data_IF_010748478204
#
_entry.id   IF_010748478204
#
_cell.length_a   1.000
_cell.length_b   1.000
_cell.length_c   1.000
_cell.angle_alpha   90.00
_cell.angle_beta   90.00
_cell.angle_gamma   90.00
#
_symmetry.space_group_name_H-M   'P 1'
#
loop_
_entity.id
_entity.type
_entity.pdbx_description
1 polymer ?
#
# COMPACT_ATOMS: atom_id res chain seq x y z
N UNK A 1 6.29 -14.87 32.84
CA UNK A 1 7.38 -13.68 32.40
C UNK A 1 7.54 -12.67 32.42
N UNK A 2 8.72 -12.39 33.63
CA UNK A 2 8.69 -10.82 33.89
C UNK A 2 9.74 -10.81 33.58
N UNK A 3 9.03 -9.84 32.27
CA UNK A 3 10.04 -8.56 31.00
C UNK A 3 10.92 -7.66 32.19
N UNK A 4 12.17 -7.73 32.25
CA UNK A 4 13.34 -6.98 32.51
C UNK A 4 13.11 -5.31 32.16
N UNK A 5 12.95 -4.73 32.76
CA UNK A 5 13.09 -2.77 32.55
C UNK A 5 14.29 -2.71 31.56
N UNK A 6 15.33 -3.63 30.98
CA UNK A 6 16.32 -3.23 30.17
C UNK A 6 15.42 -3.69 28.73
N UNK A 7 14.37 -4.96 29.12
CA UNK A 7 13.74 -5.56 27.28
C UNK A 7 13.51 -4.18 26.81
N UNK A 8 12.03 -3.84 27.59
CA UNK A 8 11.46 -2.64 27.57
C UNK A 8 11.93 -1.70 26.76
N UNK A 9 13.03 -1.15 27.07
CA UNK A 9 13.94 -0.28 26.54
C UNK A 9 14.35 -0.42 25.15
N UNK A 10 14.51 -1.45 24.76
CA UNK A 10 15.56 -2.23 23.63
C UNK A 10 13.61 -2.57 22.39
N UNK A 11 12.23 -2.81 23.08
CA UNK A 11 11.63 -3.10 22.66
C UNK A 11 10.74 -1.91 22.21
N UNK A 12 10.79 -0.44 22.93
CA UNK A 12 9.98 0.29 22.28
C UNK A 12 11.10 1.04 21.75
N UNK A 13 12.13 0.79 21.50
CA UNK A 13 13.54 1.13 20.27
C UNK A 13 13.28 0.61 19.21
N UNK A 14 12.30 -0.71 19.46
CA UNK A 14 12.58 -1.55 17.96
C UNK A 14 11.44 -1.23 17.13
N UNK A 15 9.94 -0.97 18.17
CA UNK A 15 8.75 -0.41 17.25
C UNK A 15 9.05 1.15 16.83
N UNK A 16 10.08 1.88 17.47
CA UNK A 16 10.07 3.19 16.82
C UNK A 16 10.70 2.59 15.41
N UNK A 17 11.68 2.04 15.16
CA UNK A 17 12.47 2.16 14.26
C UNK A 17 11.64 1.57 12.91
N UNK A 18 10.67 0.47 13.08
CA UNK A 18 9.81 -0.04 12.07
C UNK A 18 8.91 1.19 11.71
N UNK A 19 8.06 2.02 12.69
CA UNK A 19 7.32 3.14 12.37
C UNK A 19 7.62 3.97 11.57
N UNK A 20 9.28 4.17 11.48
CA UNK A 20 9.93 5.18 10.62
C UNK A 20 10.16 4.77 9.29
N UNK A 21 10.09 3.39 9.04
CA UNK A 21 10.22 2.87 7.75
C UNK A 21 8.89 3.04 6.95
N UNK A 22 7.78 2.81 7.82
CA UNK A 22 6.40 2.37 7.20
C UNK A 22 5.91 4.85 7.12
N UNK A 23 6.13 5.35 7.88
CA UNK A 23 6.44 6.90 8.05
C UNK A 23 6.97 7.27 6.79
N UNK A 24 8.15 6.79 6.33
CA UNK A 24 9.19 7.22 5.19
C UNK A 24 8.33 6.91 3.67
N UNK A 25 7.64 5.53 3.52
CA UNK A 25 6.76 5.27 2.71
C UNK A 25 5.36 6.05 2.54
N UNK A 26 4.79 6.69 2.97
CA UNK A 26 3.59 7.19 3.55
C UNK A 26 3.89 8.35 2.25
N UNK A 27 4.91 8.97 2.35
CA UNK A 27 4.78 10.59 1.44
C UNK A 27 4.76 10.67 0.08
N UNK A 28 5.64 9.39 -0.15
CA UNK A 28 6.12 9.02 -2.14
C UNK A 28 4.29 8.84 -2.51
N UNK A 29 3.90 7.58 -1.36
CA UNK A 29 2.29 6.80 -1.88
C UNK A 29 2.06 8.02 -2.31
N UNK A 30 1.49 8.96 -0.60
CA UNK A 30 0.12 9.95 -0.86
C UNK A 30 0.30 10.93 -2.32
N UNK A 31 1.97 11.21 -2.30
CA UNK A 31 1.97 11.98 -3.87
C UNK A 31 1.34 11.48 -5.25
N UNK A 32 1.74 9.86 -5.15
CA UNK A 32 1.47 9.02 -6.65
C UNK A 32 -0.42 9.03 -6.26
N UNK A 33 -1.05 8.88 -5.05
CA UNK A 33 -2.30 8.93 -5.50
C UNK A 33 -2.72 10.26 -6.57
N UNK A 34 -2.17 11.41 -5.90
CA UNK A 34 -2.57 13.20 -5.96
C UNK A 34 -2.23 13.20 -7.16
N UNK A 35 -1.15 12.22 -7.73
CA UNK A 35 -0.86 13.00 -9.05
C UNK A 35 -1.69 11.92 -9.83
N UNK A 36 -2.33 10.40 -9.61
CA UNK A 36 -3.58 9.80 -10.53
C UNK A 36 -4.30 10.72 -10.76
N UNK A 37 -5.18 11.06 -9.33
CA UNK A 37 -6.55 12.02 -9.29
C UNK A 37 -6.33 12.87 -10.10
N UNK A 38 -5.38 14.41 -10.30
CA UNK A 38 -4.81 15.20 -11.28
C UNK A 38 -4.98 15.02 -12.21
N UNK A 39 -4.39 13.58 -13.03
CA UNK A 39 -4.25 13.05 -14.53
C UNK A 39 -5.77 12.88 -14.62
N UNK A 40 -6.77 11.77 -13.34
CA UNK A 40 -8.00 11.52 -14.39
C UNK A 40 -9.01 12.09 -14.04
N UNK A 41 -8.84 13.40 -13.17
CA UNK A 41 -9.98 14.41 -13.01
C UNK A 41 -10.47 15.02 -14.27
N UNK A 42 -9.39 15.24 -15.16
CA UNK A 42 -10.13 15.34 -16.89
C UNK A 42 -11.10 14.54 -17.53
N UNK A 43 -10.67 13.40 -17.08
CA UNK A 43 -11.10 12.25 -18.24
C UNK A 43 -11.95 11.83 -17.50
N UNK A 44 -12.28 11.04 -16.12
CA UNK A 44 -12.98 10.21 -15.33
C UNK A 44 -13.40 10.73 -14.07
N UNK A 45 -13.67 11.94 -13.25
CA UNK A 45 -13.89 12.84 -12.20
C UNK A 45 -14.70 11.87 -10.89
N UNK A 46 -15.33 10.96 -11.25
CA UNK A 46 -16.19 10.49 -10.05
C UNK A 46 -14.66 8.90 -10.23
N UNK A 47 -14.40 8.38 -11.05
CA UNK A 47 -13.23 7.35 -11.03
C UNK A 47 -11.67 7.72 -10.39
N UNK A 48 -11.76 9.07 -10.82
CA UNK A 48 -10.53 9.74 -10.26
C UNK A 48 -10.25 9.90 -8.48
N UNK A 49 -12.04 10.22 -8.28
CA UNK A 49 -11.95 10.43 -6.64
C UNK A 49 -12.11 9.30 -6.03
N UNK A 50 -13.05 8.07 -6.61
CA UNK A 50 -12.94 7.14 -6.22
C UNK A 50 -11.39 6.30 -5.23
N UNK A 51 -10.44 5.95 -6.85
CA UNK A 51 -9.24 5.61 -6.81
C UNK A 51 -7.99 6.10 -5.90
N UNK A 52 -8.34 7.98 -5.97
CA UNK A 52 -7.72 8.48 -4.44
C UNK A 52 -8.42 8.14 -3.15
N UNK A 53 -9.32 8.24 -3.46
CA UNK A 53 -10.16 7.38 -1.43
C UNK A 53 -9.70 6.49 -1.05
N UNK A 54 -9.77 5.61 -2.05
CA UNK A 54 -9.25 4.12 -1.37
C UNK A 54 -7.76 4.11 -2.03
N UNK A 55 -7.08 4.83 -2.36
CA UNK A 55 -5.83 4.42 -2.26
C UNK A 55 -4.94 5.36 -0.78
N UNK A 56 -5.96 6.24 -0.79
CA UNK A 56 -6.08 7.22 0.61
C UNK A 56 -5.57 6.31 1.82
N UNK A 57 -6.87 5.31 1.47
CA UNK A 57 -7.91 4.46 2.64
C UNK A 57 -6.68 3.16 3.24
N UNK A 58 -6.18 2.74 2.06
CA UNK A 58 -5.13 1.50 1.99
C UNK A 58 -4.01 2.01 2.92
N UNK A 59 -3.85 2.88 2.55
CA UNK A 59 -2.17 3.93 3.07
C UNK A 59 -2.13 3.92 4.57
N UNK A 60 -3.58 4.48 4.92
CA UNK A 60 -4.20 4.36 7.00
C UNK A 60 -3.90 2.85 7.08
N UNK A 61 -4.81 2.03 6.49
CA UNK A 61 -4.67 0.61 6.60
C UNK A 61 -3.80 0.08 6.97
N UNK A 62 -3.08 0.29 5.93
CA UNK A 62 -1.69 -0.26 5.80
C UNK A 62 -0.63 0.09 7.36
N UNK A 63 -0.63 1.58 7.43
CA UNK A 63 0.07 1.41 8.92
C UNK A 63 -0.68 1.35 10.47
N UNK A 64 -1.64 1.25 9.80
CA UNK A 64 -2.94 0.82 11.36
C UNK A 64 -2.73 -0.72 11.44
N UNK A 65 -2.54 -1.48 10.28
CA UNK A 65 -1.91 -3.33 10.91
C UNK A 65 -0.79 -3.33 10.77
N UNK A 66 0.01 -2.52 10.63
CA UNK A 66 1.55 -2.29 11.38
C UNK A 66 1.99 -1.77 12.70
N UNK A 67 0.99 -0.96 12.76
CA UNK A 67 0.86 -0.63 13.85
C UNK A 67 0.33 -1.24 15.04
N UNK A 68 -0.95 -2.35 14.89
CA UNK A 68 -1.66 -3.09 15.80
C UNK A 68 -1.20 -4.39 15.80
N UNK A 69 0.14 -4.99 16.37
CA UNK A 69 0.56 -5.92 16.22
C UNK A 69 0.27 -7.33 17.12
N UNK A 70 -0.71 -6.77 18.27
CA UNK A 70 -1.38 -7.51 18.88
C UNK A 70 -2.65 -8.20 18.91
N UNK A 71 -2.96 -9.77 18.39
CA UNK A 71 -4.21 -10.11 18.15
C UNK A 71 -4.90 -9.94 17.34
N UNK A 72 -6.51 -10.84 16.90
CA UNK A 72 -6.98 -10.94 16.41
C UNK A 72 -7.51 -9.65 15.25
N UNK A 73 -7.79 -8.45 15.58
CA UNK A 73 -7.84 -7.06 14.91
C UNK A 73 -6.70 -6.66 13.64
N UNK A 74 -5.08 -7.13 14.09
CA UNK A 74 -4.32 -7.72 13.26
C UNK A 74 -4.74 -8.23 11.88
N UNK A 75 -5.35 -9.12 12.33
CA UNK A 75 -5.54 -10.09 11.07
C UNK A 75 -6.96 -9.47 9.82
N UNK A 76 -8.09 -8.69 11.16
CA UNK A 76 -8.72 -7.80 10.56
C UNK A 76 -8.58 -6.72 9.45
N UNK A 77 -7.35 -5.99 10.24
CA UNK A 77 -7.16 -5.15 9.19
C UNK A 77 -6.09 -5.62 7.82
N UNK A 78 -5.52 -6.66 8.29
CA UNK A 78 -4.90 -7.62 7.15
C UNK A 78 -5.94 -7.82 6.14
N UNK A 79 -6.88 -8.40 6.21
CA UNK A 79 -7.33 -9.09 5.05
C UNK A 79 -8.39 -7.70 4.62
N UNK A 80 -8.77 -5.91 5.32
CA UNK A 80 -9.29 -5.67 4.73
C UNK A 80 -8.48 -4.51 3.88
N UNK A 81 -7.02 -4.48 4.16
CA UNK A 81 -5.82 -4.55 3.58
C UNK A 81 -6.01 -4.85 2.17
N UNK A 82 -6.15 -6.38 1.81
CA UNK A 82 -6.05 -7.23 1.12
C UNK A 82 -7.31 -6.55 0.10
N UNK A 83 -8.64 -6.88 0.45
CA UNK A 83 -9.54 -6.49 -0.18
C UNK A 83 -9.81 -5.16 -0.68
N UNK A 84 -9.11 -3.88 0.21
CA UNK A 84 -8.77 -2.59 -0.47
C UNK A 84 -8.03 -2.31 -1.60
N UNK A 85 -6.92 -3.35 -1.68
CA UNK A 85 -6.07 -3.41 -2.73
C UNK A 85 -6.36 -3.94 -3.69
N UNK A 86 -7.12 -5.16 -3.99
CA UNK A 86 -7.99 -5.92 -4.70
C UNK A 86 -8.79 -4.59 -5.61
N UNK A 87 -9.27 -4.04 -4.90
CA UNK A 87 -10.42 -2.83 -5.51
C UNK A 87 -9.90 -1.58 -6.01
N UNK A 88 -8.92 -1.21 -5.47
CA UNK A 88 -7.57 -0.42 -5.33
C UNK A 88 -7.37 -0.51 -7.11
N UNK A 89 -6.80 -2.15 -7.22
CA UNK A 89 -6.20 -2.76 -8.90
C UNK A 89 -6.81 -2.96 -9.78
N UNK A 90 -8.11 -3.00 -9.20
CA UNK A 90 -9.71 -3.29 -10.47
C UNK A 90 -9.96 -1.58 -11.09
N UNK A 91 -9.65 -1.04 -10.11
CA UNK A 91 -9.92 0.48 -10.88
C UNK A 91 -8.60 0.92 -11.20
N UNK A 92 -7.51 0.72 -10.78
CA UNK A 92 -6.29 1.41 -11.98
C UNK A 92 -5.75 0.38 -13.37
N UNK A 93 -6.57 -1.21 -13.18
CA UNK A 93 -6.67 -1.38 -14.41
C UNK A 93 -7.77 -0.80 -15.00
N UNK A 94 -8.93 -0.52 -14.84
CA UNK A 94 -9.87 0.32 -15.46
C UNK A 94 -10.03 1.48 -16.45
N UNK A 95 -8.31 2.12 -15.72
CA UNK A 95 -8.06 3.34 -16.32
C UNK A 95 -7.13 3.35 -17.63
N UNK A 96 -7.08 2.13 -17.75
CA UNK A 96 -6.27 1.65 -19.61
C UNK A 96 -4.94 2.04 -20.02
N UNK A 97 -3.48 2.50 -18.75
CA UNK A 97 -2.99 3.22 -18.99
C UNK A 97 -1.92 2.39 -18.59
N UNK A 98 -1.66 1.15 -18.38
CA UNK A 98 -0.66 0.65 -17.98
C UNK A 98 -0.05 -0.25 -18.72
N UNK A 99 2.31 -0.30 -18.44
CA UNK A 99 2.89 -0.73 -19.14
C UNK A 99 2.96 -2.57 -18.26
N UNK A 100 3.73 -3.13 -18.92
CA UNK A 100 3.77 -4.56 -18.39
C UNK A 100 4.29 -4.56 -17.73
N UNK A 101 5.43 -3.48 -16.82
CA UNK A 101 6.06 -3.52 -15.45
C UNK A 101 4.87 -3.38 -14.59
N UNK A 102 4.28 -2.84 -14.61
CA UNK A 102 3.26 -2.76 -13.30
C UNK A 102 2.53 -3.87 -13.03
N UNK A 103 1.80 -4.43 -14.39
CA UNK A 103 0.86 -5.90 -14.31
C UNK A 103 2.01 -6.46 -13.74
N UNK A 104 3.30 -6.88 -14.18
CA UNK A 104 4.30 -7.85 -13.04
C UNK A 104 4.20 -7.38 -11.89
N UNK A 105 4.28 -6.39 -10.91
CA UNK A 105 4.16 -6.17 -9.37
C UNK A 105 2.80 -6.64 -9.27
N UNK A 106 2.07 -6.18 -10.31
CA UNK A 106 0.68 -6.88 -9.53
C UNK A 106 0.15 -8.30 -9.16
N UNK A 107 1.18 -9.01 -10.14
CA UNK A 107 0.90 -10.57 -10.69
C UNK A 107 1.46 -11.00 -9.51
N UNK A 108 2.99 -10.12 -8.98
CA UNK A 108 3.68 -10.87 -8.08
C UNK A 108 3.00 -10.56 -6.34
N UNK A 109 1.91 -9.54 -5.98
CA UNK A 109 1.82 -9.36 -5.06
C UNK A 109 0.67 -10.30 -4.90
N UNK A 110 -0.50 -10.55 -5.92
CA UNK A 110 -1.77 -11.04 -5.91
C UNK A 110 -1.36 -12.64 -5.52
N UNK A 111 0.12 -13.67 -6.82
CA UNK A 111 0.42 -14.61 -6.85
C UNK A 111 0.97 -15.02 -5.03
N UNK A 112 1.47 -13.79 -4.05
CA UNK A 112 1.77 -14.57 -2.78
C UNK A 112 0.44 -14.38 -2.14
N UNK A 113 -0.54 -13.91 -2.15
CA UNK A 113 -2.05 -14.14 -1.61
C UNK A 113 -2.61 -15.33 -1.47
N UNK A 114 -2.47 -16.55 -2.06
CA UNK A 114 -3.01 -18.00 -2.16
C UNK A 114 -1.87 -19.04 -1.32
N UNK A 115 -0.75 -18.63 -1.44
CA UNK A 115 -0.12 -19.62 -0.57
C UNK A 115 0.27 -18.45 0.99
N UNK A 116 0.51 -17.50 0.97
CA UNK A 116 -0.25 -16.65 2.31
C UNK A 116 -1.32 -17.19 3.38
N UNK A 117 -2.24 -17.41 2.55
CA UNK A 117 -3.43 -17.84 3.42
C UNK A 117 -3.71 -19.10 3.76
N UNK A 118 -2.79 -20.04 2.74
CA UNK A 118 -2.67 -21.56 3.02
C UNK A 118 -1.98 -21.83 4.33
N UNK A 119 -0.78 -21.17 4.48
CA UNK A 119 -0.32 -20.95 5.48
C UNK A 119 -1.12 -20.39 7.29
N UNK A 120 -1.86 -19.19 6.76
CA UNK A 120 -2.19 -18.48 7.78
C UNK A 120 -3.08 -19.34 8.29
N UNK A 121 -3.72 -20.18 7.47
CA UNK A 121 -4.74 -21.41 8.22
C UNK A 121 -4.53 -22.28 8.55
N UNK A 122 -3.09 -22.83 8.23
CA UNK A 122 -2.14 -23.88 8.69
C UNK A 122 -1.76 -23.71 10.37
N UNK A 123 -1.54 -22.61 10.46
CA UNK A 123 -0.68 -21.64 11.78
C UNK A 123 -1.91 -21.81 12.68
N UNK A 124 -2.98 -20.65 12.54
CA UNK A 124 -4.43 -20.72 13.34
C UNK A 124 -5.11 -21.68 13.63
N UNK A 125 -5.64 -22.60 12.84
CA UNK A 125 -6.01 -23.72 12.83
C UNK A 125 -5.63 -25.12 13.51
N UNK A 126 -4.82 -25.11 12.44
CA UNK A 126 -3.68 -27.11 11.89
C UNK A 126 -2.66 -26.92 13.20
N UNK A 127 -2.31 -25.51 13.99
CA UNK A 127 -1.13 -25.34 14.63
C UNK A 127 -0.03 -26.30 14.69
N UNK A 128 0.42 -26.48 13.08
CA UNK A 128 1.51 -26.91 12.55
C UNK A 128 2.96 -26.34 13.20
N UNK A 129 4.04 -27.40 13.32
CA UNK A 129 5.26 -26.25 13.86
C UNK A 129 6.35 -26.16 12.62
N UNK A 130 6.49 -24.60 12.68
CA UNK A 130 6.90 -24.07 11.41
C UNK A 130 5.99 -23.33 10.72
N UNK A 131 4.58 -23.41 10.36
CA UNK A 131 3.83 -22.76 10.05
C UNK A 131 3.96 -21.34 10.16
N UNK A 132 4.22 -21.06 11.15
CA UNK A 132 3.84 -19.71 11.85
C UNK A 132 5.37 -18.99 10.98
N UNK A 133 7.08 -19.44 10.46
CA UNK A 133 7.59 -19.15 10.08
C UNK A 133 7.29 -18.71 8.42
N UNK A 134 7.11 -19.56 7.92
CA UNK A 134 5.98 -19.08 6.56
C UNK A 134 5.64 -18.63 6.22
N UNK A 135 4.37 -18.23 7.27
CA UNK A 135 3.57 -17.05 7.45
C UNK A 135 3.99 -15.96 6.99
N UNK A 136 4.74 -15.83 8.49
CA UNK A 136 5.56 -14.42 8.49
C UNK A 136 6.27 -13.78 7.28
N UNK A 137 7.14 -14.88 6.91
CA UNK A 137 7.75 -14.32 5.33
C UNK A 137 6.94 -13.94 4.82
N UNK A 138 5.72 -14.60 3.98
CA UNK A 138 4.99 -13.66 3.19
C UNK A 138 4.47 -13.00 3.26
N UNK A 139 3.65 -12.68 4.56
CA UNK A 139 3.57 -11.30 5.40
C UNK A 139 4.90 -10.35 4.75
N UNK A 140 5.82 -10.15 5.00
CA UNK A 140 6.84 -9.40 5.10
C UNK A 140 7.18 -9.36 3.45
N UNK A 141 6.63 -10.35 2.86
CA UNK A 141 6.57 -10.11 1.27
C UNK A 141 5.70 -9.49 0.53
N UNK A 142 4.69 -9.46 1.09
CA UNK A 142 3.25 -9.03 0.84
C UNK A 142 3.76 -7.03 0.92
N UNK A 143 4.16 -7.10 1.70
CA UNK A 143 4.47 -5.57 2.77
C UNK A 143 5.59 -5.13 1.26
N UNK A 144 6.74 -5.98 0.75
CA UNK A 144 7.27 -6.17 -0.08
C UNK A 144 7.12 -5.61 -1.24
N UNK A 145 6.45 -6.57 -1.83
CA UNK A 145 5.56 -6.58 -2.80
C UNK A 145 4.57 -5.19 -3.39
N UNK A 146 3.93 -4.45 -1.74
CA UNK A 146 3.01 -3.70 -2.45
C UNK A 146 4.13 -2.20 -2.20
N UNK A 147 5.32 -2.36 -1.29
CA UNK A 147 6.21 -0.79 -1.51
C UNK A 147 6.87 -1.34 -3.16
N UNK A 148 6.60 -2.20 -3.22
CA UNK A 148 7.35 -2.33 -4.81
C UNK A 148 7.05 -1.88 -6.09
N UNK A 149 5.13 -1.71 -5.98
CA UNK A 149 4.52 -1.36 -6.40
C UNK A 149 4.42 0.49 -7.10
N UNK A 150 4.76 1.43 -6.23
CA UNK A 150 5.23 2.46 -5.82
C UNK A 150 6.00 2.93 -6.82
N UNK A 151 6.89 2.46 -7.42
CA UNK A 151 7.61 2.80 -7.74
C UNK A 151 7.71 2.29 -9.40
N UNK A 152 7.26 0.95 -9.56
CA UNK A 152 6.74 0.27 -10.91
C UNK A 152 5.53 1.72 -11.45
N UNK A 153 4.81 2.11 -10.64
CA UNK A 153 3.47 3.10 -11.43
C UNK A 153 4.11 4.27 -11.29
N UNK A 154 5.51 4.92 -10.56
CA UNK A 154 6.07 6.19 -11.17
C UNK A 154 7.04 6.12 -12.74
N UNK A 155 6.76 4.92 -12.75
CA UNK A 155 7.93 4.73 -14.18
C UNK A 155 6.33 4.65 -14.96
N UNK A 156 5.20 4.92 -14.88
CA UNK A 156 4.55 5.49 -16.05
C UNK A 156 4.06 6.46 -16.13
N UNK A 157 4.55 7.87 -14.92
CA UNK A 157 4.58 9.15 -15.01
C UNK A 157 5.41 9.77 -15.72
N UNK A 158 7.13 8.70 -16.41
CA UNK A 158 7.76 9.21 -17.31
C UNK A 158 7.36 9.41 -18.47
N UNK A 159 6.39 9.13 -19.30
CA UNK A 159 5.87 9.39 -20.34
C UNK A 159 4.90 11.13 -20.53
N UNK A 160 4.77 11.69 -19.16
CA UNK A 160 3.84 13.12 -18.64
C UNK A 160 4.80 14.10 -18.82
N UNK A 161 4.12 14.86 -19.65
CA UNK A 161 5.23 15.90 -20.31
C UNK A 161 4.47 17.04 -19.29
N UNK A 162 4.65 17.91 -18.50
CA UNK A 162 4.31 19.27 -17.49
C UNK A 162 4.92 20.51 -18.68
N UNK A 163 3.98 21.04 -19.38
CA UNK A 163 3.88 22.49 -19.36
C UNK A 163 3.59 23.30 -18.71
N UNK A 164 4.13 24.18 -17.90
CA UNK A 164 3.64 25.36 -16.57
C UNK A 164 3.58 26.28 -18.14
N UNK A 165 1.96 26.63 -18.46
CA UNK A 165 1.72 27.68 -18.32
C UNK A 165 1.62 28.61 -17.68
N UNK A 166 2.66 30.33 -18.14
CA UNK A 166 2.02 31.47 -17.30
C UNK A 166 0.60 31.88 -17.33
N UNK A 167 -0.12 32.21 -16.26
CA UNK A 167 -1.23 32.71 -16.38
C UNK A 167 -1.07 33.85 -16.61
N UNK A 168 -2.03 34.39 -17.51
CA UNK A 168 -1.92 35.70 -18.73
C UNK A 168 -2.67 36.47 -17.50
N UNK A 169 -2.07 37.66 -16.77
CA UNK A 169 -2.82 38.08 -15.70
C UNK A 169 -4.30 39.12 -16.12
N UNK A 170 -5.18 38.92 -16.18
CA UNK A 170 -6.68 39.05 -16.38
C UNK A 170 -6.80 40.93 -15.92
N UNK A 171 -5.92 41.65 -16.59
CA UNK A 171 -5.66 43.10 -16.84
C UNK A 171 -6.37 43.82 -18.34
N UNK A 172 -7.86 43.49 -18.75
CA UNK A 172 -8.39 43.85 -19.85
C UNK A 172 -9.83 43.70 -19.83
N UNK A 173 -10.59 44.14 -18.42
CA UNK A 173 -12.38 44.19 -18.38
C UNK A 173 -12.05 45.71 -17.73
N UNK A 174 -12.08 46.00 -18.74
CA UNK A 174 -12.99 48.21 -18.58
C UNK A 174 -11.57 49.10 -18.49
#
# INVERSE_FOLDING_TARGET
MDLSPADFGVEAKNVKRNQLLIALTCPPRLLLHTLWYVLLSREAPTRAKALFGIGVLRTMICGGWVYVTLSDDHDVMMIAYMLLTLSYVDLLLKTGGQPESSQVGLLMFFGSIPPMIYFFISHKFRRVAGAYTSYAFFEWALIVFDVMFDPLAMVEFKALDFAVLSSKPDNLRE
#
